data_IF_545477761751
#
_entry.id   IF_545477761751
#
_cell.length_a   1.000
_cell.length_b   1.000
_cell.length_c   1.000
_cell.angle_alpha   90.00
_cell.angle_beta   90.00
_cell.angle_gamma   90.00
#
_symmetry.space_group_name_H-M   'P 1'
#
loop_
_entity.id
_entity.type
_entity.pdbx_description
1 polymer ?
#
# COMPACT_ATOMS: atom_id res chain seq x y z
N UNK A 1 6.92 -12.80 -1.05
CA UNK A 1 5.70 -12.77 0.32
C UNK A 1 6.60 -11.90 1.11
N UNK A 2 5.11 -10.88 1.89
CA UNK A 2 5.80 -10.38 3.14
C UNK A 2 4.96 -10.88 4.09
N UNK A 3 5.50 -11.85 5.35
CA UNK A 3 5.23 -12.10 6.51
C UNK A 3 5.57 -11.41 8.12
N UNK A 4 4.14 -11.42 8.55
CA UNK A 4 4.17 -10.86 9.89
C UNK A 4 3.86 -11.00 11.12
N UNK A 5 4.87 -11.38 12.14
CA UNK A 5 4.45 -12.38 13.65
C UNK A 5 3.75 -11.66 14.41
N UNK A 6 2.84 -10.17 14.10
CA UNK A 6 2.10 -9.28 14.90
C UNK A 6 0.54 -10.28 15.34
N UNK A 7 0.70 -10.38 16.70
CA UNK A 7 -0.55 -11.07 17.34
C UNK A 7 -2.09 -10.00 17.02
N UNK A 8 -2.01 -8.62 16.21
CA UNK A 8 -2.97 -7.64 16.34
C UNK A 8 -3.40 -8.44 14.38
N UNK A 9 -2.63 -9.15 13.83
CA UNK A 9 -3.19 -9.83 12.39
C UNK A 9 -3.87 -11.22 12.75
N UNK A 10 -4.20 -11.77 13.93
CA UNK A 10 -4.44 -12.72 14.66
C UNK A 10 -5.80 -13.33 13.48
N UNK A 11 -5.91 -14.49 12.79
CA UNK A 11 -6.97 -14.41 12.26
C UNK A 11 -7.44 -14.70 10.59
N UNK A 12 -7.35 -15.86 10.02
CA UNK A 12 -7.72 -15.56 8.44
C UNK A 12 -6.93 -15.01 7.61
N UNK A 13 -6.73 -15.84 6.53
CA UNK A 13 -5.88 -14.62 4.99
C UNK A 13 -6.54 -13.70 4.56
N UNK A 14 -6.90 -12.32 4.90
CA UNK A 14 -7.51 -11.72 4.05
C UNK A 14 -7.11 -10.72 3.00
N UNK A 15 -7.80 -10.16 2.21
CA UNK A 15 -7.16 -9.86 1.30
C UNK A 15 -7.90 -8.59 0.83
N UNK A 16 -6.99 -7.45 0.56
CA UNK A 16 -7.32 -6.13 0.86
C UNK A 16 -7.14 -5.35 -0.37
N UNK A 17 -7.97 -4.80 -1.01
CA UNK A 17 -7.91 -3.70 -2.19
C UNK A 17 -7.93 -2.74 -2.35
N UNK A 18 -6.87 -1.94 -3.09
CA UNK A 18 -6.52 -0.57 -2.76
C UNK A 18 -6.12 -0.05 -4.12
N UNK A 19 -6.84 1.37 -4.45
CA UNK A 19 -6.45 1.88 -5.38
C UNK A 19 -4.97 2.76 -5.32
N UNK A 20 -4.07 3.07 -6.55
CA UNK A 20 -2.86 4.28 -6.11
C UNK A 20 -3.25 5.72 -5.39
N UNK A 21 -4.00 5.54 -5.43
CA UNK A 21 -4.63 7.25 -4.65
C UNK A 21 -4.56 7.16 -3.47
N UNK A 22 -5.09 5.60 -2.86
CA UNK A 22 -4.94 5.02 -1.56
C UNK A 22 -3.68 5.68 -0.96
N UNK A 23 -2.88 5.11 -1.34
CA UNK A 23 -1.32 5.10 -1.23
C UNK A 23 -1.12 6.53 -1.32
N UNK A 24 -1.00 7.42 -1.88
CA UNK A 24 -1.04 8.86 -1.68
C UNK A 24 -1.53 9.47 -0.96
N UNK A 25 -2.65 8.83 -0.04
CA UNK A 25 -3.16 9.65 0.88
C UNK A 25 -2.54 9.18 1.94
N UNK A 26 -1.96 7.67 2.32
CA UNK A 26 -1.89 7.29 3.66
C UNK A 26 -0.16 7.70 3.82
N UNK A 27 0.76 8.21 2.61
CA UNK A 27 2.10 8.40 2.68
C UNK A 27 1.68 9.86 2.68
N UNK A 28 1.10 10.89 2.25
CA UNK A 28 1.15 12.03 2.69
C UNK A 28 0.58 11.96 3.91
N UNK A 29 -0.39 11.07 4.63
CA UNK A 29 -0.89 11.38 6.26
C UNK A 29 0.52 11.10 7.03
N UNK A 30 1.17 10.29 6.81
CA UNK A 30 2.13 9.62 7.46
C UNK A 30 3.25 10.65 7.30
N UNK A 31 3.71 11.73 6.50
CA UNK A 31 4.60 12.13 6.19
C UNK A 31 4.15 13.85 7.19
N UNK A 32 3.14 13.79 7.14
CA UNK A 32 2.18 15.25 7.77
C UNK A 32 2.65 14.55 9.19
N UNK A 33 1.91 13.54 9.52
CA UNK A 33 2.44 13.24 11.18
C UNK A 33 3.99 13.33 11.71
N UNK A 34 4.46 12.40 10.72
CA UNK A 34 5.63 11.97 10.90
C UNK A 34 7.37 13.06 10.71
N UNK A 35 7.30 14.17 10.54
CA UNK A 35 8.02 14.66 9.79
C UNK A 35 9.23 14.36 9.93
N UNK A 36 9.98 13.67 11.14
CA UNK A 36 10.98 13.83 11.50
C UNK A 36 11.77 12.11 10.74
N UNK A 37 10.51 11.51 10.09
CA UNK A 37 10.69 10.15 10.09
C UNK A 37 10.74 10.36 8.81
N UNK A 38 11.76 8.80 7.69
CA UNK A 38 11.56 8.55 6.21
C UNK A 38 10.43 7.87 5.95
N UNK A 39 9.20 8.28 5.10
CA UNK A 39 8.36 8.04 5.01
C UNK A 39 8.50 7.66 3.21
N UNK A 40 8.58 6.05 3.07
CA UNK A 40 9.03 5.59 1.52
C UNK A 40 8.28 6.03 0.54
N UNK A 41 9.11 6.46 -0.58
CA UNK A 41 8.35 7.34 -1.44
C UNK A 41 7.58 6.34 -2.21
N UNK A 42 6.78 6.50 -2.72
CA UNK A 42 5.51 6.03 -3.60
C UNK A 42 6.19 5.70 -5.36
N UNK A 43 6.35 4.96 -6.16
CA UNK A 43 6.45 4.54 -7.06
C UNK A 43 5.88 5.91 -8.01
N UNK A 44 7.12 6.32 -8.78
CA UNK A 44 6.44 7.71 -9.54
C UNK A 44 5.17 7.68 -10.29
N UNK A 45 5.06 8.95 -10.56
CA UNK A 45 3.91 9.36 -11.64
C UNK A 45 4.60 9.12 -13.06
N UNK A 46 5.17 7.95 -13.82
CA UNK A 46 6.24 8.39 -14.85
C UNK A 46 4.86 8.49 -16.03
N UNK A 47 4.64 10.03 -16.91
CA UNK A 47 3.98 10.72 -17.62
C UNK A 47 4.68 10.41 -19.06
N UNK A 48 4.57 9.56 -19.54
CA UNK A 48 4.69 9.13 -20.95
C UNK A 48 3.70 8.89 -21.90
N UNK A 49 2.50 10.06 -22.28
CA UNK A 49 1.14 9.70 -22.90
C UNK A 49 -0.15 8.22 -21.89
N UNK A 50 -0.67 8.40 -22.63
CA UNK A 50 -2.19 7.42 -21.71
C UNK A 50 -1.61 6.32 -22.43
N UNK A 51 -0.46 5.44 -23.71
CA UNK A 51 -0.23 4.75 -23.80
C UNK A 51 0.64 4.03 -22.79
N UNK A 52 1.11 4.16 -22.31
CA UNK A 52 2.54 3.66 -21.65
C UNK A 52 1.87 3.52 -20.13
N UNK A 53 0.85 4.25 -19.74
CA UNK A 53 0.36 4.41 -18.51
C UNK A 53 -0.33 2.91 -18.34
N UNK A 54 -0.78 2.34 -19.21
CA UNK A 54 -0.99 0.86 -19.50
C UNK A 54 -0.37 -0.47 -20.00
N UNK A 55 0.99 0.26 -20.55
CA UNK A 55 2.03 -0.57 -20.74
C UNK A 55 2.28 -1.48 -19.51
N UNK A 56 2.53 -3.06 -19.62
CA UNK A 56 2.86 -4.06 -18.55
C UNK A 56 3.93 -3.71 -17.79
N UNK A 57 4.85 -3.17 -18.72
CA UNK A 57 6.08 -2.75 -17.55
C UNK A 57 5.45 -1.89 -16.99
N UNK A 58 5.18 -0.96 -17.01
CA UNK A 58 4.93 0.55 -15.76
C UNK A 58 3.75 -0.08 -15.04
N UNK A 59 2.68 -1.28 -15.28
CA UNK A 59 1.80 -1.85 -14.06
C UNK A 59 3.10 -2.82 -13.26
N UNK A 60 4.08 -3.64 -14.17
CA UNK A 60 5.03 -4.25 -13.30
C UNK A 60 5.99 -3.25 -12.13
N UNK A 61 6.65 -2.25 -12.91
CA UNK A 61 7.45 -1.20 -12.16
C UNK A 61 6.40 -0.90 -10.79
N UNK A 62 5.28 -0.76 -11.26
CA UNK A 62 4.32 0.39 -10.35
C UNK A 62 3.96 -0.88 -9.36
N UNK A 63 3.54 -1.61 -9.98
CA UNK A 63 3.30 -3.16 -8.71
C UNK A 63 4.76 -3.59 -7.79
N UNK A 64 5.92 -3.76 -8.01
CA UNK A 64 6.95 -3.55 -7.33
C UNK A 64 7.19 -2.54 -6.41
N UNK A 65 6.86 -1.56 -7.21
CA UNK A 65 7.51 -0.25 -6.24
C UNK A 65 6.15 -0.14 -4.72
N UNK A 66 5.08 -0.68 -5.03
CA UNK A 66 4.06 -0.27 -3.96
C UNK A 66 4.00 -1.69 -3.13
N UNK A 67 4.69 -2.95 -3.60
CA UNK A 67 5.31 -3.24 -2.90
C UNK A 67 6.70 -3.28 -2.00
N UNK A 68 7.70 -2.66 -2.47
CA UNK A 68 8.26 -2.38 -1.97
C UNK A 68 7.90 -1.49 -0.24
N UNK A 69 7.30 -0.66 -0.94
CA UNK A 69 6.67 0.39 -0.18
C UNK A 69 5.81 0.11 0.88
N UNK A 70 4.85 -0.88 0.84
CA UNK A 70 4.46 -1.83 1.89
C UNK A 70 5.09 -2.70 2.75
N UNK A 71 6.12 -3.09 2.09
CA UNK A 71 6.83 -3.91 2.65
C UNK A 71 8.21 -3.19 4.09
N UNK A 72 8.62 -2.00 3.39
CA UNK A 72 9.02 -0.78 4.12
C UNK A 72 8.36 0.14 5.30
N UNK A 73 6.91 0.13 4.89
CA UNK A 73 6.07 0.21 6.18
C UNK A 73 5.26 -0.54 7.07
N UNK A 74 5.13 -1.76 6.48
CA UNK A 74 5.57 -3.04 7.77
C UNK A 74 6.31 -3.07 8.78
N UNK A 75 7.56 -2.57 8.15
CA UNK A 75 8.92 -2.98 9.15
C UNK A 75 9.36 -2.05 10.17
N UNK A 76 8.58 -0.86 9.60
CA UNK A 76 8.92 0.07 10.54
C UNK A 76 8.07 0.72 12.08
N UNK A 77 8.86 0.74 13.19
CA UNK A 77 8.21 0.45 14.44
C UNK A 77 7.31 1.04 14.60
N UNK A 78 7.41 2.63 14.13
CA UNK A 78 6.70 3.46 14.17
C UNK A 78 5.37 3.64 13.54
N UNK A 79 5.79 3.55 12.03
CA UNK A 79 4.49 3.97 11.26
C UNK A 79 3.48 2.67 10.83
N UNK A 80 4.50 0.98 11.08
CA UNK A 80 3.29 0.02 11.37
C UNK A 80 2.42 0.04 12.44
N UNK A 81 2.31 0.66 13.55
CA UNK A 81 1.81 0.95 14.45
C UNK A 81 1.07 2.12 14.74
N UNK A 82 1.15 2.78 13.61
CA UNK A 82 -0.05 3.94 13.18
C UNK A 82 -0.99 3.80 12.64
N UNK A 83 -2.43 4.11 13.06
CA UNK A 83 -3.56 3.72 13.33
C UNK A 83 -3.69 3.69 11.89
N UNK A 84 -3.81 4.60 11.33
CA UNK A 84 -4.08 4.40 9.66
C UNK A 84 -3.63 3.87 8.94
N UNK A 85 -1.88 3.31 9.57
CA UNK A 85 -1.30 2.28 8.61
C UNK A 85 -1.71 1.05 8.92
N UNK A 86 -2.54 0.61 10.09
CA UNK A 86 -2.83 -0.62 10.23
C UNK A 86 -4.45 -0.54 9.77
N UNK A 87 -5.20 0.77 9.49
CA UNK A 87 -6.67 0.96 9.02
C UNK A 87 -6.40 0.39 7.49
N UNK A 88 -4.91 0.66 6.82
CA UNK A 88 -4.83 0.86 5.79
C UNK A 88 -4.90 -0.82 5.37
N UNK A 89 -3.95 -2.04 6.09
CA UNK A 89 -3.64 -3.26 5.90
C UNK A 89 -4.86 -4.16 6.24
N UNK A 90 -5.63 -3.43 7.28
CA UNK A 90 -6.41 -4.40 7.77
C UNK A 90 -8.23 -4.27 7.03
N UNK A 91 -8.40 -3.14 6.93
CA UNK A 91 -10.29 -2.75 6.93
C UNK A 91 -10.42 -3.48 5.33
N UNK A 92 -11.55 -4.27 5.55
CA UNK A 92 -12.21 -4.69 3.52
C UNK A 92 -12.60 -3.46 3.68
N UNK A 93 -12.57 -3.04 2.37
CA UNK A 93 -13.63 -1.83 1.92
C UNK A 93 -15.16 -1.63 2.52
N UNK A 94 -15.41 -0.56 3.22
CA UNK A 94 -16.87 -0.38 3.35
C UNK A 94 -16.57 1.56 3.72
N UNK A 95 -15.71 1.81 2.77
CA UNK A 95 -15.32 3.11 2.92
C UNK A 95 -15.28 3.66 1.85
N UNK A 96 -16.43 4.09 0.60
CA UNK A 96 -16.38 4.79 -0.59
C UNK A 96 -16.02 5.78 -0.94
N UNK A 97 -15.04 6.40 -0.21
CA UNK A 97 -14.68 7.55 -0.92
C UNK A 97 -12.76 7.58 -2.18
N UNK A 98 -13.49 7.71 -3.74
CA UNK A 98 -12.98 8.37 -4.91
C UNK A 98 -13.03 7.24 -5.72
N UNK A 99 -13.86 7.79 -6.40
CA UNK A 99 -14.08 6.81 -7.72
C UNK A 99 -12.44 6.95 -9.38
N UNK A 100 -12.34 5.75 -9.84
CA UNK A 100 -11.49 5.62 -11.24
C UNK A 100 -10.43 5.53 -11.27
N UNK A 101 -9.47 4.64 -10.99
CA UNK A 101 -8.37 4.29 -11.29
C UNK A 101 -7.76 2.95 -11.10
N UNK A 102 -7.25 2.53 -11.88
CA UNK A 102 -6.68 0.93 -11.92
C UNK A 102 -6.56 0.02 -11.16
N UNK A 103 -7.18 -0.82 -10.96
CA UNK A 103 -7.54 -2.10 -9.33
C UNK A 103 -5.60 -2.66 -9.28
N UNK A 104 -5.38 -2.81 -8.21
CA UNK A 104 -4.13 -3.23 -7.69
C UNK A 104 -4.43 -4.31 -6.61
N UNK A 105 -4.61 -5.46 -7.24
CA UNK A 105 -4.25 -6.47 -6.29
C UNK A 105 -3.18 -7.03 -5.96
N UNK A 106 -2.97 -7.59 -4.67
CA UNK A 106 -1.81 -9.14 -4.08
C UNK A 106 -1.83 -8.58 -2.93
N UNK A 107 -2.00 -9.21 -1.78
CA UNK A 107 -1.43 -10.18 -1.12
C UNK A 107 -2.00 -11.44 -0.56
N UNK A 108 -1.61 -12.63 -1.16
CA UNK A 108 -2.09 -13.81 0.04
C UNK A 108 -1.57 -13.63 1.08
N UNK A 109 -1.93 -13.41 2.44
CA UNK A 109 -1.38 -14.24 3.51
C UNK A 109 -1.42 -15.91 3.09
N UNK A 110 -0.52 -16.67 3.37
CA UNK A 110 -0.57 -17.89 3.32
C UNK A 110 -0.55 -18.42 4.93
N UNK A 111 -1.17 -18.93 5.42
CA UNK A 111 -0.68 -19.56 6.93
C UNK A 111 0.09 -20.92 6.32
N UNK A 112 1.03 -20.86 6.43
CA UNK A 112 2.04 -22.44 6.79
C UNK A 112 3.19 -21.96 7.70
#
# INVERSE_FOLDING_TARGET
MLQTKRPEFKGSNFEVERRYSEFEWIRSRLARSYPALFVPPLPGKMLTTALDRFSDDFLAARSSGLNTFLHRLSQHPLLSADPDTIAFFTLLNDVSIHSAGLRVIIFTLSLL
#
